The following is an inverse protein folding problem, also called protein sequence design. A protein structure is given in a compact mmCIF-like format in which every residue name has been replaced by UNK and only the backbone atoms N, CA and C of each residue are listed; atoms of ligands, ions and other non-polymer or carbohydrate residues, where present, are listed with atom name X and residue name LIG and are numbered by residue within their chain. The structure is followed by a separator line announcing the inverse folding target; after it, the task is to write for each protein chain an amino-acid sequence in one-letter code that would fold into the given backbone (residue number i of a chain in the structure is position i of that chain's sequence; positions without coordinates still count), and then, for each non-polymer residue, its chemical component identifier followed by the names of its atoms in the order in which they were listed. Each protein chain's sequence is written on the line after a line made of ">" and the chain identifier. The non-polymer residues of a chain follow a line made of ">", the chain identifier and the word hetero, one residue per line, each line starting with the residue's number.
data_IF_593040235601
#
_entry.id   IF_593040235601
#
_cell.length_a   1.000
_cell.length_b   1.000
_cell.length_c   1.000
_cell.angle_alpha   90.00
_cell.angle_beta   90.00
_cell.angle_gamma   90.00
#
_symmetry.space_group_name_H-M   'P 1'
#
loop_
_entity.id
_entity.type
_entity.pdbx_description
1 polymer ?
#
# COMPACT_ATOMS: atom_id res chain seq x y z
N UNK A 1 -30.72 5.83 27.88
CA UNK A 1 -30.62 6.05 26.45
C UNK A 1 -29.66 5.25 25.65
N UNK A 2 -29.31 4.08 25.87
CA UNK A 2 -27.63 3.56 25.05
C UNK A 2 -28.14 3.63 23.72
N UNK A 3 -27.75 4.81 22.84
CA UNK A 3 -27.97 4.37 21.04
C UNK A 3 -27.43 3.51 20.74
N UNK A 4 -27.81 2.16 20.51
CA UNK A 4 -27.36 0.95 19.64
C UNK A 4 -26.60 1.37 18.05
N UNK A 5 -25.46 1.85 18.68
CA UNK A 5 -24.75 1.89 17.31
C UNK A 5 -25.31 0.97 16.09
N UNK A 6 -25.72 1.14 14.99
CA UNK A 6 -25.76 0.12 13.97
C UNK A 6 -24.53 -0.22 13.64
N UNK A 7 -23.70 -1.70 14.28
CA UNK A 7 -22.80 -1.96 14.35
C UNK A 7 -22.53 -2.26 12.90
N UNK A 8 -23.21 -2.22 11.57
CA UNK A 8 -23.19 -2.94 10.66
C UNK A 8 -21.26 -2.65 10.07
N UNK A 9 -20.82 -3.81 10.35
CA UNK A 9 -19.40 -3.67 8.92
C UNK A 9 -20.03 -3.14 7.45
N UNK A 10 -20.18 -2.19 7.08
CA UNK A 10 -20.60 -2.27 5.59
C UNK A 10 -19.23 -1.72 5.11
N UNK A 11 -19.26 -2.54 4.01
CA UNK A 11 -18.40 -2.30 2.93
C UNK A 11 -17.65 -0.86 2.61
N UNK A 12 -19.08 0.23 3.05
CA UNK A 12 -18.84 1.56 2.95
C UNK A 12 -18.07 2.21 3.70
N UNK A 13 -18.19 1.29 4.88
CA UNK A 13 -17.44 2.13 6.00
C UNK A 13 -16.33 1.49 6.08
N UNK A 14 -16.00 -0.20 5.80
CA UNK A 14 -14.59 -0.34 5.72
C UNK A 14 -13.86 0.40 5.01
N UNK A 15 -14.09 0.71 3.43
CA UNK A 15 -13.56 1.47 2.39
C UNK A 15 -13.22 2.91 2.98
N UNK A 16 -13.85 3.53 3.78
CA UNK A 16 -13.98 5.39 4.37
C UNK A 16 -13.11 5.37 5.20
N UNK A 17 -13.05 4.52 6.56
CA UNK A 17 -12.24 4.32 7.62
C UNK A 17 -10.51 3.68 6.92
N UNK A 18 -10.68 2.60 6.11
CA UNK A 18 -9.08 2.49 5.28
C UNK A 18 -8.54 3.73 4.82
N UNK A 19 -9.54 4.66 3.72
CA UNK A 19 -9.14 5.79 3.16
C UNK A 19 -8.36 6.72 4.18
N UNK A 20 -9.24 7.06 5.14
CA UNK A 20 -8.69 7.85 6.24
C UNK A 20 -7.62 7.33 6.83
N UNK A 21 -7.55 6.73 7.11
CA UNK A 21 -5.71 5.59 7.48
C UNK A 21 -4.43 6.17 6.51
N UNK A 22 -5.14 6.09 5.56
CA UNK A 22 -4.28 5.95 4.21
C UNK A 22 -3.60 7.76 4.19
N UNK A 23 -4.82 8.57 4.36
CA UNK A 23 -4.66 10.09 4.06
C UNK A 23 -3.40 10.22 5.53
N UNK A 24 -3.73 9.88 6.79
CA UNK A 24 -3.27 10.09 8.15
C UNK A 24 -2.00 9.80 8.09
N UNK A 25 -1.16 8.51 7.08
CA UNK A 25 -0.49 7.98 7.22
C UNK A 25 0.60 8.60 6.06
N UNK A 26 0.36 9.18 5.22
CA UNK A 26 0.86 9.55 3.89
C UNK A 26 0.96 11.02 4.62
N UNK A 27 0.36 11.58 5.35
CA UNK A 27 0.81 13.20 5.46
C UNK A 27 1.69 13.33 6.53
N UNK A 28 1.19 12.34 7.92
CA UNK A 28 2.06 12.04 8.58
C UNK A 28 3.66 12.20 7.83
N UNK A 29 3.78 10.99 7.11
CA UNK A 29 5.14 10.73 6.53
C UNK A 29 5.73 11.96 5.96
N UNK A 30 5.08 12.78 4.58
CA UNK A 30 5.49 13.97 4.67
C UNK A 30 5.73 14.78 5.17
N UNK A 31 5.11 15.22 6.63
CA UNK A 31 5.37 16.29 7.51
C UNK A 31 6.55 15.52 8.05
N UNK A 32 7.08 14.13 8.40
CA UNK A 32 8.43 13.61 9.34
C UNK A 32 9.37 14.03 7.97
N UNK A 33 9.54 13.67 7.18
CA UNK A 33 10.08 13.63 5.89
C UNK A 33 10.87 15.30 5.64
N UNK A 34 9.99 16.05 5.67
CA UNK A 34 9.86 17.68 5.98
C UNK A 34 11.05 18.26 6.76
N UNK A 35 10.67 17.47 8.00
CA UNK A 35 11.96 17.68 9.29
C UNK A 35 13.41 17.37 8.91
N UNK A 36 13.33 16.22 8.70
CA UNK A 36 14.59 14.91 9.14
C UNK A 36 14.70 14.21 7.76
N UNK A 37 14.40 14.87 5.99
CA UNK A 37 14.65 14.66 4.93
C UNK A 37 14.35 13.62 4.26
N UNK A 38 13.79 12.46 5.15
CA UNK A 38 13.52 11.79 4.99
C UNK A 38 12.25 10.60 6.13
N UNK A 39 11.56 9.62 5.37
CA UNK A 39 10.52 8.88 6.34
C UNK A 39 10.55 7.67 5.97
N UNK A 40 10.48 6.69 6.65
CA UNK A 40 10.13 5.44 6.26
C UNK A 40 8.65 5.13 6.59
N UNK A 41 7.23 4.30 6.56
CA UNK A 41 6.45 3.59 7.34
C UNK A 41 6.69 2.45 7.40
N UNK A 42 6.26 1.85 8.09
CA UNK A 42 6.44 0.02 8.41
C UNK A 42 4.20 0.34 7.76
N UNK A 43 3.93 -0.48 7.49
CA UNK A 43 2.24 -0.68 7.13
C UNK A 43 2.31 -1.93 6.62
N UNK A 44 0.87 -2.46 7.06
CA UNK A 44 0.39 -3.69 5.89
C UNK A 44 0.62 -3.99 4.58
N UNK A 45 0.59 -4.76 4.29
CA UNK A 45 0.36 -4.77 2.47
C UNK A 45 -0.12 -4.40 1.94
N UNK A 46 -1.58 -4.62 2.00
CA UNK A 46 -2.75 -3.98 1.48
C UNK A 46 -2.75 -2.17 1.56
N UNK A 47 -1.69 -1.58 2.50
CA UNK A 47 -1.80 -0.15 1.95
C UNK A 47 -0.72 0.31 1.09
N UNK A 48 -0.02 -0.71 0.50
CA UNK A 48 1.30 -0.46 -0.47
C UNK A 48 0.28 -0.88 -1.35
N UNK A 49 -0.59 -2.25 -2.03
CA UNK A 49 -0.55 -2.99 -2.95
C UNK A 49 -1.01 -2.17 -3.78
N UNK A 50 -2.28 -1.91 -3.41
CA UNK A 50 -2.97 -1.22 -4.43
C UNK A 50 -2.46 0.68 -4.77
N UNK A 51 -3.51 0.80 -6.19
CA UNK A 51 -2.84 2.30 -6.94
C UNK A 51 -3.26 3.45 -5.95
N UNK A 52 -4.23 3.07 -5.22
CA UNK A 52 -4.80 4.19 -4.44
C UNK A 52 -4.61 3.86 -2.42
N UNK A 53 -3.48 3.71 -2.81
CA UNK A 53 -2.83 2.96 -1.58
C UNK A 53 -2.35 3.99 -1.45
N UNK A 54 -0.87 4.42 0.40
CA UNK A 54 -0.25 5.34 1.05
C UNK A 54 0.75 5.96 -0.07
N UNK A 55 1.09 4.92 -0.93
CA UNK A 55 2.13 5.67 -1.83
C UNK A 55 1.76 6.94 -3.08
N UNK A 56 0.55 6.42 -3.46
CA UNK A 56 -0.10 7.85 -4.51
C UNK A 56 -0.23 8.94 -3.39
N UNK A 57 -1.14 8.79 -2.08
CA UNK A 57 -1.29 9.86 -1.34
C UNK A 57 -0.19 10.74 -0.82
N UNK A 58 1.38 10.08 -0.48
CA UNK A 58 2.15 10.49 -0.28
C UNK A 58 3.18 11.16 -1.46
N UNK A 59 2.93 11.00 -2.43
CA UNK A 59 3.38 11.53 -3.83
C UNK A 59 2.73 12.56 -4.09
N UNK A 60 1.15 12.67 -3.80
CA UNK A 60 0.03 13.85 -4.39
C UNK A 60 0.66 14.74 -2.62
N UNK A 61 0.94 14.43 -1.66
CA UNK A 61 1.00 15.53 -0.65
C UNK A 61 2.07 16.02 -0.67
N UNK A 62 3.71 15.34 -0.91
CA UNK A 62 4.59 15.44 -1.08
C UNK A 62 4.63 17.04 -2.20
N UNK A 63 4.03 16.72 -3.51
CA UNK A 63 3.93 17.63 -4.66
C UNK A 63 2.86 19.06 -4.36
N UNK A 64 2.00 18.69 -3.52
CA UNK A 64 1.30 19.79 -2.76
C UNK A 64 1.91 20.62 -1.73
N UNK A 65 3.28 20.21 -0.93
CA UNK A 65 4.18 20.42 -0.02
C UNK A 65 5.41 21.33 -0.91
N UNK A 66 5.09 21.47 -2.33
CA UNK A 66 6.56 22.06 -2.72
C UNK A 66 7.32 21.18 -3.03
N UNK A 67 7.12 19.47 -2.71
CA UNK A 67 8.46 18.80 -3.41
C UNK A 67 7.89 17.37 -4.20
N UNK A 68 7.67 18.16 -5.41
CA UNK A 68 7.18 17.26 -6.49
C UNK A 68 7.73 16.07 -7.07
N UNK A 69 9.06 16.39 -6.84
CA UNK A 69 10.14 14.98 -7.13
C UNK A 69 10.62 14.46 -5.92
N UNK A 70 9.67 14.41 -4.94
CA UNK A 70 10.46 13.65 -3.77
C UNK A 70 10.27 12.08 -4.14
N UNK A 71 11.42 11.24 -4.00
CA UNK A 71 10.78 10.25 -4.02
C UNK A 71 10.57 8.77 -3.14
N UNK A 72 9.45 7.73 -3.72
CA UNK A 72 8.92 7.75 -3.09
C UNK A 72 8.92 6.13 -3.59
N UNK A 73 9.38 4.94 -2.49
CA UNK A 73 9.74 3.55 -2.60
C UNK A 73 8.92 3.09 -1.79
N UNK A 74 8.33 1.88 -2.53
CA UNK A 74 7.77 0.84 -1.28
C UNK A 74 8.18 -0.79 -1.73
N UNK A 75 8.48 -1.25 -0.39
CA UNK A 75 8.88 -2.54 -0.02
C UNK A 75 7.70 -3.39 0.07
N UNK A 76 7.22 -4.62 -0.43
CA UNK A 76 6.64 -5.47 0.31
C UNK A 76 7.59 -6.55 0.94
N UNK A 77 7.20 -7.03 2.08
CA UNK A 77 8.13 -8.33 3.04
C UNK A 77 7.39 -9.16 2.89
N UNK A 78 7.92 -10.21 3.24
CA UNK A 78 7.45 -12.02 3.28
C UNK A 78 6.11 -11.77 2.54
N UNK A 79 6.47 -11.30 0.86
CA UNK A 79 5.23 -11.66 0.42
C UNK A 79 5.36 -13.49 0.08
N UNK A 80 4.67 -13.85 0.06
CA UNK A 80 4.57 -15.18 -0.44
C UNK A 80 3.71 -15.07 -1.80
N UNK A 81 3.88 -15.88 -2.80
CA UNK A 81 3.27 -16.12 -3.95
C UNK A 81 1.85 -15.58 -4.01
N UNK A 82 0.77 -16.49 -3.06
CA UNK A 82 -0.28 -16.06 -2.46
C UNK A 82 -0.71 -14.56 -2.49
N UNK A 83 0.30 -14.00 -1.53
CA UNK A 83 0.18 -12.28 -1.50
C UNK A 83 0.24 -11.04 -2.44
N UNK A 84 0.96 -12.05 -3.62
CA UNK A 84 1.38 -11.32 -4.55
C UNK A 84 -0.04 -11.47 -5.75
N UNK A 85 -1.27 -12.32 -5.49
CA UNK A 85 -2.21 -13.07 -6.39
C UNK A 85 -3.85 -11.89 -5.78
N UNK A 86 -4.74 -11.88 -6.58
CA UNK A 86 -6.02 -11.51 -6.19
C UNK A 86 -6.59 -12.29 -6.21
N UNK A 87 -7.84 -12.24 -5.05
CA UNK A 87 -8.39 -13.36 -5.12
C UNK A 87 -9.83 -13.23 -5.70
N UNK A 88 -9.98 -12.91 -6.72
CA UNK A 88 -11.01 -12.53 -7.85
C UNK A 88 -11.08 -13.07 -9.24
N UNK A 89 -11.68 -14.23 -9.83
CA UNK A 89 -11.76 -14.45 -11.10
C UNK A 89 -10.07 -14.28 -11.99
N UNK A 90 -9.70 -15.68 -12.30
CA UNK A 90 -9.35 -15.82 -13.50
C UNK A 90 -8.30 -14.21 -14.33
N UNK A 91 -7.52 -13.68 -13.32
CA UNK A 91 -7.01 -12.64 -13.72
C UNK A 91 -6.10 -12.11 -13.54
N UNK A 92 -4.84 -12.59 -13.85
CA UNK A 92 -3.54 -12.29 -13.45
C UNK A 92 -3.32 -10.60 -12.91
N UNK A 93 -3.47 -10.61 -11.66
CA UNK A 93 -2.69 -9.16 -11.29
C UNK A 93 -1.00 -9.75 -11.05
N UNK A 94 -0.71 -10.42 -11.56
CA UNK A 94 1.26 -11.02 -12.10
C UNK A 94 1.45 -11.70 -13.22
N UNK A 95 0.83 -10.89 -14.44
CA UNK A 95 1.75 -11.29 -15.50
C UNK A 95 3.08 -11.13 -14.80
N UNK A 96 3.75 -12.05 -14.81
CA UNK A 96 4.89 -12.05 -15.31
C UNK A 96 5.47 -11.29 -16.76
N UNK A 97 5.66 -10.55 -16.14
CA UNK A 97 5.41 -8.97 -17.50
C UNK A 97 5.48 -9.70 -18.98
N UNK A 98 4.70 -10.14 -19.39
CA UNK A 98 4.28 -10.04 -20.95
C UNK A 98 3.22 -8.96 -21.22
N UNK A 99 2.48 -8.61 -20.30
CA UNK A 99 1.17 -7.46 -20.09
C UNK A 99 1.83 -6.51 -20.16
N UNK A 100 2.03 -5.20 -21.54
CA UNK A 100 2.84 -4.13 -21.31
C UNK A 100 2.46 -3.35 -20.05
N UNK A 101 1.02 -3.37 -19.51
CA UNK A 101 0.29 -2.48 -18.56
C UNK A 101 -0.32 -3.02 -17.30
N UNK A 102 0.46 -3.80 -16.55
CA UNK A 102 -0.20 -4.22 -15.56
C UNK A 102 0.23 -2.95 -14.41
N UNK A 103 -0.50 -2.74 -13.45
CA UNK A 103 0.07 -2.06 -12.55
C UNK A 103 0.94 -2.61 -11.38
N UNK A 104 2.04 -1.47 -10.92
CA UNK A 104 2.87 -2.37 -10.37
C UNK A 104 2.09 -2.36 -8.82
N UNK A 105 2.89 -3.64 -7.74
CA UNK A 105 2.29 -3.42 -6.18
C UNK A 105 3.32 -2.67 -5.62
N UNK A 106 4.38 -2.86 -5.78
CA UNK A 106 5.47 -1.86 -5.16
C UNK A 106 6.47 -1.76 -6.15
N UNK A 107 7.83 -1.21 -5.95
CA UNK A 107 8.88 -0.87 -6.19
C UNK A 107 9.67 -1.93 -5.80
N UNK A 108 9.59 -2.99 -4.99
CA UNK A 108 10.65 -3.72 -4.84
C UNK A 108 9.82 -5.07 -3.91
N UNK A 109 10.08 -6.05 -4.14
CA UNK A 109 9.48 -7.65 -3.13
C UNK A 109 10.60 -7.94 -2.70
N UNK A 110 10.33 -8.62 -1.42
CA UNK A 110 11.24 -9.24 -0.52
C UNK A 110 10.61 -10.86 -0.55
N UNK A 111 10.95 -11.75 -1.29
CA UNK A 111 10.65 -13.44 -0.51
C UNK A 111 10.86 -13.79 0.51
N UNK A 112 10.83 -14.08 1.02
CA UNK A 112 11.13 -14.94 2.42
C UNK A 112 11.70 -16.68 1.36
N UNK A 113 12.63 -17.39 1.91
CA UNK A 113 13.30 -18.48 1.34
C UNK A 113 12.30 -19.13 1.92
N UNK A 114 12.11 -20.67 1.41
CA UNK A 114 11.31 -20.77 2.42
C UNK A 114 12.28 -22.27 2.71
N UNK A 115 12.72 -22.48 4.43
CA UNK A 115 13.33 -23.54 5.26
C UNK A 115 13.33 -24.52 4.69
N UNK A 116 14.19 -25.34 3.33
CA UNK A 116 13.52 -26.65 2.67
C UNK A 116 13.85 -26.82 1.46
N UNK A 117 13.99 -25.79 0.71
CA UNK A 117 14.49 -26.05 -1.13
C UNK A 117 15.82 -26.66 -1.27
N UNK A 118 15.83 -27.81 -1.48
CA UNK A 118 17.41 -28.33 -2.27
C UNK A 118 17.96 -27.36 -3.17
N UNK A 119 18.79 -26.74 -3.23
CA UNK A 119 19.95 -26.23 -4.11
C UNK A 119 20.29 -27.43 -5.52
#
# INVERSE_FOLDING_TARGET
>A
QQQYMDSRATPGGFFSARILRDEAMASRAVASAGRDGRALILAGADHVKFELGIVSRVRRYAAASGRPNARVESVLLSTSPGDSLSASEDSLALTLGTEPNAPRLASYLMYQAEEGSPT
#
